data_IF_533360320221
#
_entry.id   IF_533360320221
#
_cell.length_a   1.000
_cell.length_b   1.000
_cell.length_c   1.000
_cell.angle_alpha   90.00
_cell.angle_beta   90.00
_cell.angle_gamma   90.00
#
_symmetry.space_group_name_H-M   'P 1'
#
loop_
_entity.id
_entity.type
_entity.pdbx_description
1 polymer ?
#
# COMPACT_ATOMS: atom_id res chain seq x y z
N UNK A 1 6.32 -4.47 15.35
CA UNK A 1 7.64 -3.87 14.16
C UNK A 1 6.71 -2.36 14.27
N UNK A 2 7.42 -1.66 14.14
CA UNK A 2 6.87 -0.43 13.37
C UNK A 2 7.39 -0.37 11.61
N UNK A 3 6.35 -0.32 10.57
CA UNK A 3 6.61 -0.13 9.72
C UNK A 3 6.35 1.56 8.90
N UNK A 4 8.07 1.79 8.66
CA UNK A 4 7.91 3.39 7.99
C UNK A 4 8.31 3.53 6.65
N UNK A 5 7.64 5.02 6.15
CA UNK A 5 7.86 5.28 4.88
C UNK A 5 8.96 5.61 4.36
N UNK A 6 10.19 4.99 3.30
CA UNK A 6 11.26 4.67 2.87
C UNK A 6 11.08 6.06 1.77
N UNK A 7 9.95 5.61 0.89
CA UNK A 7 9.76 6.38 -0.28
C UNK A 7 8.30 6.68 -0.70
N UNK A 8 8.22 8.35 -1.49
CA UNK A 8 6.66 8.11 -1.91
C UNK A 8 6.85 8.64 -3.25
N UNK A 9 6.86 8.02 -4.37
CA UNK A 9 6.92 8.30 -5.67
C UNK A 9 5.70 8.64 -6.65
N UNK A 10 5.31 9.63 -7.29
CA UNK A 10 3.90 9.85 -8.24
C UNK A 10 4.50 9.83 -9.38
N UNK A 11 3.29 8.82 -10.21
CA UNK A 11 3.70 8.90 -11.55
C UNK A 11 2.43 9.50 -12.29
N UNK A 12 3.08 9.82 -13.12
CA UNK A 12 2.66 11.20 -13.78
C UNK A 12 2.42 10.22 -15.17
N UNK A 13 0.85 10.34 -15.70
CA UNK A 13 0.46 9.71 -17.06
C UNK A 13 -0.63 11.15 -17.67
N UNK A 14 -0.46 11.44 -18.73
CA UNK A 14 -0.78 12.36 -19.22
C UNK A 14 -0.98 13.93 -18.75
N UNK A 15 -0.04 14.06 -18.22
CA UNK A 15 -0.42 15.91 -17.27
C UNK A 15 -0.78 15.43 -15.97
N UNK A 16 -1.08 14.10 -15.89
CA UNK A 16 -1.91 13.90 -14.44
C UNK A 16 -1.27 12.77 -13.49
N UNK A 17 -1.44 12.92 -12.22
CA UNK A 17 -1.04 11.79 -11.34
C UNK A 17 -1.71 10.56 -11.60
N UNK A 18 -1.81 9.34 -12.21
CA UNK A 18 -2.56 8.39 -12.03
C UNK A 18 -2.51 7.30 -10.78
N UNK A 19 -1.09 7.14 -10.27
CA UNK A 19 -0.59 6.22 -9.11
C UNK A 19 0.21 7.24 -8.08
N UNK A 20 0.60 6.22 -6.80
CA UNK A 20 1.29 6.29 -6.24
C UNK A 20 2.18 5.08 -5.73
N UNK A 21 3.69 5.27 -5.47
CA UNK A 21 4.54 3.81 -5.23
C UNK A 21 5.18 4.69 -3.68
N UNK A 22 4.33 3.47 -2.65
CA UNK A 22 4.31 3.66 -1.69
C UNK A 22 5.84 2.96 -1.16
N UNK A 23 6.75 2.77 -0.85
CA UNK A 23 8.04 2.19 -0.23
C UNK A 23 7.76 2.29 1.43
N UNK A 24 7.63 0.76 1.68
CA UNK A 24 7.69 0.48 3.16
C UNK A 24 8.66 -0.61 3.69
N UNK A 25 9.30 0.17 4.95
CA UNK A 25 10.36 -0.64 5.33
C UNK A 25 9.73 -0.46 6.87
N UNK A 26 10.33 -1.58 7.81
CA UNK A 26 10.28 -1.94 9.08
C UNK A 26 10.95 -3.42 9.58
N UNK A 27 11.46 -3.20 10.49
CA UNK A 27 13.16 -4.61 10.92
C UNK A 27 12.27 -4.39 12.33
N UNK A 28 11.96 -5.65 12.83
CA UNK A 28 11.76 -6.01 14.23
C UNK A 28 13.12 -6.49 14.99
N UNK A 29 13.92 -5.49 15.31
CA UNK A 29 15.28 -5.50 16.45
C UNK A 29 15.56 -6.97 16.83
N UNK A 30 14.38 -7.64 17.79
CA UNK A 30 14.62 -8.87 18.67
C UNK A 30 14.20 -10.24 17.81
N UNK A 31 13.30 -10.01 16.93
CA UNK A 31 13.22 -11.86 15.77
C UNK A 31 14.02 -11.38 14.60
N UNK A 32 14.68 -10.22 14.17
CA UNK A 32 15.21 -10.53 13.02
C UNK A 32 14.31 -9.77 11.93
N UNK A 33 12.89 -10.34 11.76
CA UNK A 33 12.30 -10.24 10.90
C UNK A 33 12.22 -8.83 10.40
N UNK A 34 11.71 -8.86 8.99
CA UNK A 34 11.70 -7.28 8.52
C UNK A 34 10.78 -7.60 7.28
N UNK A 35 10.33 -6.55 7.00
CA UNK A 35 9.48 -6.14 5.62
C UNK A 35 9.90 -4.97 4.49
N UNK A 36 10.63 -5.54 3.71
CA UNK A 36 10.70 -4.19 2.48
C UNK A 36 9.49 -4.59 1.15
N UNK A 37 8.55 -3.61 1.38
CA UNK A 37 7.66 -3.71 0.27
C UNK A 37 7.85 -2.83 -0.47
N UNK A 38 6.91 -2.24 -1.78
CA UNK A 38 6.83 -1.06 -2.68
C UNK A 38 4.46 -1.60 -2.87
N UNK A 39 4.28 -0.60 -2.55
CA UNK A 39 2.82 -0.81 -2.82
C UNK A 39 2.39 0.21 -3.51
N UNK A 40 1.86 -0.24 -4.99
CA UNK A 40 1.38 0.93 -5.47
C UNK A 40 -0.38 1.31 -5.03
N UNK A 41 -0.54 2.52 -4.78
CA UNK A 41 -1.67 2.98 -4.63
C UNK A 41 -2.32 3.94 -6.20
N UNK A 42 -3.60 3.19 -6.43
CA UNK A 42 -4.21 3.46 -7.64
C UNK A 42 -5.18 4.72 -7.16
N UNK A 43 -5.53 5.56 -8.42
CA UNK A 43 -6.51 6.23 -7.98
C UNK A 43 -8.10 6.08 -7.80
N UNK A 44 -8.40 4.37 -7.96
CA UNK A 44 -9.64 3.84 -7.30
C UNK A 44 -9.46 3.42 -6.10
N UNK A 45 -8.19 3.62 -5.44
CA UNK A 45 -7.97 3.48 -3.57
C UNK A 45 -8.53 4.85 -3.46
N UNK A 46 -7.91 6.03 -3.58
CA UNK A 46 -8.25 6.97 -3.24
C UNK A 46 -10.44 7.40 -3.00
N UNK A 47 -10.71 8.22 -2.04
CA UNK A 47 -11.60 8.73 -1.61
C UNK A 47 -12.77 9.22 -2.81
N UNK A 48 -13.75 8.92 -3.16
CA UNK A 48 -14.75 9.31 -4.25
C UNK A 48 -14.42 10.95 -4.36
N UNK A 49 -14.48 11.20 -5.45
CA UNK A 49 -13.54 12.69 -6.24
C UNK A 49 -12.48 13.17 -5.55
N UNK A 50 -11.58 12.48 -4.39
CA UNK A 50 -10.54 12.38 -4.35
C UNK A 50 -9.34 12.96 -5.79
N UNK A 51 -8.75 13.04 -5.86
CA UNK A 51 -7.25 13.26 -6.87
C UNK A 51 -5.75 12.99 -5.66
N UNK A 52 -4.99 12.71 -7.19
CA UNK A 52 -3.44 12.48 -5.72
C UNK A 52 -2.92 14.44 -5.36
N UNK A 53 -3.44 14.92 -6.26
CA UNK A 53 -3.10 16.50 -5.77
C UNK A 53 -3.93 16.94 -4.50
N UNK A 54 -5.10 16.43 -4.29
CA UNK A 54 -5.89 16.91 -3.16
C UNK A 54 -5.60 15.93 -2.06
N UNK A 55 -5.35 14.52 -2.30
CA UNK A 55 -5.52 13.65 -1.29
C UNK A 55 -4.04 14.12 -0.20
N UNK A 56 -4.24 13.73 0.74
CA UNK A 56 -3.07 13.92 1.78
C UNK A 56 -1.90 12.63 1.91
N UNK A 57 -0.83 13.54 2.26
CA UNK A 57 0.21 12.18 1.93
C UNK A 57 0.04 11.07 3.38
N UNK A 58 -0.76 11.42 3.95
CA UNK A 58 -1.12 10.41 5.31
C UNK A 58 -2.36 9.83 5.17
N UNK A 59 -2.83 9.61 4.23
CA UNK A 59 -4.07 8.88 3.48
C UNK A 59 -3.19 7.93 2.26
N UNK A 60 -2.49 8.57 1.57
CA UNK A 60 -1.73 7.38 0.34
C UNK A 60 -1.40 6.94 1.41
N UNK A 61 -0.30 6.97 2.60
CA UNK A 61 0.59 6.09 3.35
C UNK A 61 -0.37 5.02 4.05
N UNK A 62 -1.38 5.74 4.60
CA UNK A 62 -2.41 4.87 5.15
C UNK A 62 -2.91 3.56 3.97
N UNK A 63 -3.60 3.88 3.17
CA UNK A 63 -3.87 3.32 1.81
C UNK A 63 -3.39 2.04 1.65
N UNK A 64 -1.78 2.47 1.26
CA UNK A 64 -0.78 1.83 0.98
C UNK A 64 -0.38 0.57 2.44
N UNK A 65 -0.66 0.91 3.78
CA UNK A 65 -0.38 0.17 4.58
C UNK A 65 -1.59 -0.96 4.62
N UNK A 66 -2.86 -0.29 4.64
CA UNK A 66 -3.84 -1.40 4.25
C UNK A 66 -3.80 -2.39 3.28
N UNK A 67 -3.16 -1.79 2.55
CA UNK A 67 -2.96 -2.90 1.33
C UNK A 67 -2.03 -4.15 1.25
N UNK A 68 -0.94 -3.62 1.94
CA UNK A 68 0.29 -4.64 2.88
C UNK A 68 -0.64 -5.29 3.51
N UNK A 69 -1.37 -4.92 4.75
CA UNK A 69 -1.98 -5.78 5.38
C UNK A 69 -2.59 -6.68 4.47
N UNK A 70 -3.30 -7.07 3.94
CA UNK A 70 -4.39 -7.07 3.01
C UNK A 70 -3.82 -8.28 2.65
N UNK A 71 -2.33 -8.10 1.39
CA UNK A 71 -1.60 -8.99 0.77
C UNK A 71 -0.96 -10.01 1.69
N UNK A 72 -0.51 -9.97 2.64
CA UNK A 72 0.11 -10.48 3.95
C UNK A 72 -0.80 -11.52 4.50
N UNK A 73 -2.18 -11.25 4.54
CA UNK A 73 -3.37 -11.76 5.36
C UNK A 73 -2.98 -13.03 4.77
N UNK A 74 -3.08 -14.30 5.63
CA UNK A 74 -3.47 -15.67 5.01
C UNK A 74 -4.54 -16.21 4.61
N UNK A 75 -4.42 -16.08 3.23
CA UNK A 75 -5.82 -16.73 2.61
C UNK A 75 -6.32 -18.25 3.39
N UNK A 76 -7.14 -18.32 4.12
CA UNK A 76 -7.54 -19.72 4.42
C UNK A 76 -8.14 -20.25 2.84
N UNK A 77 -7.61 -21.17 2.31
CA UNK A 77 -7.74 -21.84 1.21
C UNK A 77 -9.38 -22.80 1.17
N UNK A 78 -10.22 -21.87 1.50
CA UNK A 78 -12.07 -22.58 1.57
C UNK A 78 -11.65 -23.24 -0.07
N UNK A 79 -11.37 -24.75 -0.21
CA UNK A 79 -11.56 -25.16 -1.49
C UNK A 79 -13.03 -24.91 -1.41
N UNK A 80 -14.19 -23.98 -2.28
CA UNK A 80 -15.53 -24.64 -2.32
C UNK A 80 -15.19 -25.90 -3.55
N UNK A 81 -15.55 -27.39 -2.55
CA UNK A 81 -15.70 -28.43 -3.20
C UNK A 81 -16.79 -28.59 -3.80
N UNK A 82 -17.19 -28.18 -5.57
CA UNK A 82 -17.97 -27.97 -5.71
C UNK A 82 -18.88 -29.50 -5.88
N UNK A 83 -19.99 -29.20 -5.57
CA UNK A 83 -20.92 -30.81 -5.23
C UNK A 83 -20.96 -31.28 -6.56
#
# INVERSE_FOLDING_TARGET
MDIQVNSLNYNFANGTIDSAQVGLYGRDATSGNYINAQIKVEQSDLDEGATFLTASMADIVAIAKKKLAADTALKDSTTTQAQ
#
